data_IF_939971903125
#
_entry.id   IF_939971903125
#
_cell.length_a   1.000
_cell.length_b   1.000
_cell.length_c   1.000
_cell.angle_alpha   90.00
_cell.angle_beta   90.00
_cell.angle_gamma   90.00
#
_symmetry.space_group_name_H-M   'P 1'
#
loop_
_entity.id
_entity.type
_entity.pdbx_description
1 polymer ?
#
# COMPACT_ATOMS: atom_id res chain seq x y z
N UNK A 1 -48.38 4.35 -50.48
CA UNK A 1 -48.59 6.00 -49.38
C UNK A 1 -46.85 6.14 -48.31
N UNK A 2 -46.21 6.99 -48.68
CA UNK A 2 -45.39 7.86 -49.47
C UNK A 2 -46.20 9.44 -47.99
N UNK A 3 -44.83 9.64 -47.92
CA UNK A 3 -43.55 10.15 -48.03
C UNK A 3 -42.50 10.23 -46.30
N UNK A 4 -41.13 10.17 -46.48
CA UNK A 4 -40.23 10.63 -47.22
C UNK A 4 -40.34 12.20 -46.79
N UNK A 5 -39.21 13.05 -46.57
CA UNK A 5 -37.90 13.47 -46.93
C UNK A 5 -37.04 14.40 -46.22
N UNK A 6 -35.80 14.35 -45.37
CA UNK A 6 -35.08 15.40 -45.83
C UNK A 6 -34.40 16.49 -43.89
N UNK A 7 -33.38 16.61 -43.80
CA UNK A 7 -32.61 17.52 -43.37
C UNK A 7 -31.83 18.14 -44.63
N UNK A 8 -30.99 19.44 -44.33
CA UNK A 8 -30.32 20.01 -43.86
C UNK A 8 -30.25 21.70 -43.15
N UNK A 9 -29.11 21.56 -42.28
CA UNK A 9 -27.60 22.89 -42.78
C UNK A 9 -27.66 24.26 -41.98
N UNK A 10 -26.57 24.77 -41.66
CA UNK A 10 -26.72 26.19 -41.08
C UNK A 10 -25.59 26.74 -42.53
N UNK A 11 -24.70 27.94 -42.34
CA UNK A 11 -24.90 29.29 -41.65
C UNK A 11 -24.45 30.22 -42.90
N UNK A 12 -24.58 31.39 -42.54
CA UNK A 12 -23.45 32.24 -42.87
C UNK A 12 -23.22 33.48 -41.60
N UNK A 13 -22.39 34.24 -41.02
CA UNK A 13 -21.24 35.29 -40.75
C UNK A 13 -22.02 37.11 -41.51
N UNK A 14 -21.56 37.55 -40.68
CA UNK A 14 -20.40 38.67 -40.76
C UNK A 14 -20.61 40.44 -40.37
N UNK A 15 -19.57 40.39 -39.27
CA UNK A 15 -18.65 41.86 -38.97
C UNK A 15 -19.20 43.51 -39.01
N UNK A 16 -18.36 44.51 -38.56
CA UNK A 16 -17.97 45.60 -38.51
C UNK A 16 -18.70 46.60 -37.25
N UNK A 17 -18.31 47.71 -36.69
CA UNK A 17 -16.85 48.24 -37.05
C UNK A 17 -16.90 49.24 -35.48
N UNK A 18 -15.57 49.36 -35.01
CA UNK A 18 -14.86 50.84 -34.95
C UNK A 18 -15.41 51.79 -33.83
N UNK A 19 -15.35 52.75 -33.08
CA UNK A 19 -13.60 53.31 -32.72
C UNK A 19 -13.83 53.67 -31.52
N UNK A 20 -12.80 54.04 -30.63
CA UNK A 20 -11.98 55.62 -30.74
C UNK A 20 -11.01 55.62 -29.88
N UNK A 21 -9.54 56.27 -29.91
CA UNK A 21 -8.26 56.43 -29.34
C UNK A 21 -8.05 57.55 -27.82
N UNK A 22 -7.12 56.83 -27.59
CA UNK A 22 -6.17 57.35 -26.52
C UNK A 22 -6.22 59.08 -26.33
N UNK A 23 -6.32 59.38 -24.96
CA UNK A 23 -4.48 60.18 -25.14
C UNK A 23 -3.82 60.27 -23.77
N UNK A 24 -2.50 60.14 -23.85
CA UNK A 24 -1.50 59.61 -23.06
C UNK A 24 -1.31 60.52 -22.29
N UNK A 25 -0.27 60.47 -21.20
CA UNK A 25 0.58 61.51 -20.26
C UNK A 25 0.11 61.59 -18.44
N UNK A 26 1.57 60.92 -17.91
CA UNK A 26 2.41 60.12 -17.54
C UNK A 26 2.65 61.02 -16.12
N UNK A 27 4.53 59.92 -15.81
CA UNK A 27 4.85 60.41 -14.71
C UNK A 27 4.94 59.72 -13.48
N UNK A 28 5.19 58.08 -13.06
CA UNK A 28 6.25 58.25 -12.29
C UNK A 28 7.43 56.93 -12.17
N UNK A 29 7.95 57.39 -12.34
CA UNK A 29 9.68 56.13 -12.46
C UNK A 29 10.31 55.97 -11.07
N UNK A 30 10.00 54.82 -10.23
CA UNK A 30 10.33 54.53 -9.03
C UNK A 30 12.09 53.67 -9.66
N UNK A 31 12.96 54.43 -9.97
CA UNK A 31 13.99 54.53 -10.08
C UNK A 31 15.12 53.78 -8.74
N UNK A 32 14.90 52.37 -8.74
CA UNK A 32 15.76 51.88 -7.53
C UNK A 32 17.07 51.67 -8.26
N UNK A 33 17.77 52.11 -7.64
CA UNK A 33 19.69 52.44 -7.43
C UNK A 33 20.30 51.15 -7.38
N UNK A 34 20.30 49.95 -7.94
CA UNK A 34 21.33 49.01 -8.20
C UNK A 34 22.53 49.68 -8.28
N UNK A 35 23.89 50.01 -7.64
CA UNK A 35 24.98 49.90 -8.02
C UNK A 35 25.76 49.16 -8.73
N UNK A 36 25.96 49.09 -9.87
CA UNK A 36 26.27 48.25 -10.71
C UNK A 36 28.02 48.29 -10.70
N UNK A 37 29.09 47.22 -10.42
CA UNK A 37 30.53 47.66 -10.18
C UNK A 37 30.74 47.87 -11.22
N UNK A 38 31.92 48.81 -10.94
CA UNK A 38 32.81 49.61 -12.46
C UNK A 38 33.29 48.04 -13.07
N UNK A 39 33.59 48.08 -14.40
CA UNK A 39 33.89 47.24 -15.40
C UNK A 39 35.40 47.67 -14.90
N UNK A 40 36.24 46.77 -14.53
CA UNK A 40 37.80 46.91 -14.45
C UNK A 40 38.42 46.71 -15.81
N UNK A 41 38.99 48.02 -16.42
CA UNK A 41 39.73 47.77 -17.55
C UNK A 41 40.62 46.12 -17.50
N UNK A 42 40.82 45.49 -19.04
CA UNK A 42 41.64 44.52 -19.20
C UNK A 42 43.55 45.40 -19.60
N UNK A 43 43.98 45.15 -18.75
CA UNK A 43 45.69 45.43 -18.59
C UNK A 43 45.76 44.05 -19.29
N UNK A 44 46.64 44.06 -19.80
CA UNK A 44 47.71 43.20 -20.71
C UNK A 44 47.95 41.71 -19.60
N UNK A 45 48.61 40.67 -20.17
CA UNK A 45 48.82 39.64 -19.06
C UNK A 45 50.31 40.34 -19.01
N UNK A 46 50.54 40.40 -17.67
CA UNK A 46 52.18 40.11 -17.37
C UNK A 46 52.80 39.01 -17.05
N UNK A 47 53.37 38.62 -18.06
CA UNK A 47 54.09 37.22 -17.78
C UNK A 47 54.48 37.10 -15.98
N UNK A 48 53.48 36.49 -15.08
CA UNK A 48 54.24 36.11 -13.90
C UNK A 48 55.38 34.73 -13.81
N UNK A 49 56.22 34.83 -14.05
CA UNK A 49 56.63 33.71 -13.54
C UNK A 49 57.62 33.15 -12.25
N UNK A 50 56.48 33.20 -11.61
CA UNK A 50 56.35 32.85 -9.95
C UNK A 50 55.21 31.49 -9.80
N UNK A 51 56.02 30.30 -9.51
CA UNK A 51 55.80 29.49 -8.67
C UNK A 51 55.13 29.33 -8.18
N UNK A 52 54.06 28.78 -7.67
CA UNK A 52 53.23 28.78 -6.59
C UNK A 52 54.26 27.74 -5.37
N UNK A 53 54.72 29.19 -4.40
CA UNK A 53 55.17 29.05 -2.88
C UNK A 53 54.11 28.16 -2.44
N UNK A 54 54.65 26.75 -2.28
CA UNK A 54 53.85 25.80 -1.42
C UNK A 54 54.57 26.35 0.34
N UNK A 55 53.57 26.81 1.05
CA UNK A 55 53.71 26.99 2.24
C UNK A 55 54.38 25.88 3.04
N UNK A 56 55.22 25.47 2.87
CA UNK A 56 55.63 23.72 3.61
C UNK A 56 55.93 24.40 5.16
N UNK A 57 55.42 25.17 5.90
CA UNK A 57 55.38 25.55 7.42
C UNK A 57 54.49 24.61 7.80
N UNK A 58 55.05 24.05 9.34
CA UNK A 58 54.27 23.13 9.87
C UNK A 58 53.05 24.34 10.82
N UNK A 59 51.99 24.12 10.78
CA UNK A 59 51.42 25.45 11.53
C UNK A 59 51.85 25.32 12.84
N UNK A 60 52.65 26.61 13.74
CA UNK A 60 53.28 26.42 14.68
C UNK A 60 51.77 26.81 15.56
N UNK A 61 52.11 25.74 16.64
CA UNK A 61 51.53 25.28 17.64
C UNK A 61 51.10 27.17 18.55
N UNK A 62 50.54 27.86 18.19
CA UNK A 62 50.22 29.42 19.44
C UNK A 62 49.55 28.74 20.47
N UNK A 63 50.77 28.51 21.43
CA UNK A 63 50.35 28.81 22.80
C UNK A 63 50.25 29.73 23.69
N UNK A 64 48.94 30.98 23.00
CA UNK A 64 48.27 31.65 23.71
C UNK A 64 47.99 31.55 24.92
N UNK A 65 47.71 32.11 25.85
CA UNK A 65 46.99 32.51 27.11
C UNK A 65 45.65 32.27 26.46
N UNK A 66 45.73 33.28 25.96
CA UNK A 66 44.04 33.76 25.12
C UNK A 66 43.37 32.26 24.04
N UNK A 67 44.20 31.52 23.56
CA UNK A 67 43.57 30.53 22.76
C UNK A 67 43.67 29.50 23.51
N UNK A 68 44.47 29.10 24.69
CA UNK A 68 43.91 28.65 25.92
C UNK A 68 42.69 28.12 26.59
N UNK A 69 42.47 29.85 27.11
CA UNK A 69 41.46 30.05 27.71
C UNK A 69 39.95 29.69 27.06
N UNK A 70 40.17 30.07 25.44
CA UNK A 70 38.62 29.47 24.48
C UNK A 70 38.72 28.19 24.44
N UNK A 71 39.78 27.30 24.10
CA UNK A 71 39.44 26.21 24.13
C UNK A 71 39.08 25.69 25.12
N UNK A 72 39.39 26.08 26.77
CA UNK A 72 38.78 25.39 28.24
C UNK A 72 37.18 25.93 27.96
N UNK A 73 36.99 26.81 27.40
CA UNK A 73 35.73 27.09 27.80
C UNK A 73 34.72 26.53 26.50
N UNK A 74 35.36 26.04 24.99
CA UNK A 74 34.73 25.46 24.56
C UNK A 74 34.78 23.43 24.77
N UNK A 75 35.47 23.40 25.46
CA UNK A 75 35.63 21.89 26.33
C UNK A 75 34.04 21.94 27.71
N UNK A 76 34.46 22.56 28.36
CA UNK A 76 33.28 23.09 29.20
C UNK A 76 32.22 23.47 28.88
N UNK A 77 32.12 23.90 27.80
CA UNK A 77 30.67 24.02 27.02
C UNK A 77 30.27 22.68 26.40
N UNK A 78 30.81 21.66 25.52
CA UNK A 78 30.97 20.15 25.13
C UNK A 78 30.54 19.48 26.30
N UNK A 79 31.64 19.89 27.51
CA UNK A 79 30.95 18.81 28.73
C UNK A 79 30.06 19.11 29.07
N UNK A 80 29.23 20.26 29.32
CA UNK A 80 28.14 20.75 29.33
C UNK A 80 27.21 20.05 28.55
N UNK A 81 27.74 20.34 27.16
CA UNK A 81 26.15 19.69 26.39
C UNK A 81 25.91 18.43 26.93
N UNK A 82 27.41 17.47 26.65
CA UNK A 82 27.26 16.44 26.91
C UNK A 82 27.01 15.62 28.26
N UNK A 83 27.02 16.32 29.68
CA UNK A 83 26.17 16.62 30.59
C UNK A 83 25.12 16.54 30.71
N UNK A 84 24.38 17.65 29.51
CA UNK A 84 22.96 17.52 29.47
C UNK A 84 21.94 16.73 28.56
N UNK A 85 23.11 15.60 28.11
CA UNK A 85 22.29 14.71 27.13
C UNK A 85 22.45 13.75 28.41
N UNK A 86 21.05 13.43 28.24
CA UNK A 86 20.39 11.88 29.40
C UNK A 86 21.39 10.62 28.86
N UNK A 87 22.08 10.51 29.53
CA UNK A 87 22.81 9.01 28.75
C UNK A 87 21.98 7.88 29.47
N UNK A 88 21.34 7.48 28.40
CA UNK A 88 20.72 6.07 28.46
C UNK A 88 21.75 5.14 28.39
N UNK A 89 21.27 4.45 29.84
CA UNK A 89 22.21 3.00 30.05
C UNK A 89 22.02 2.10 29.47
N UNK A 90 20.96 2.44 28.16
CA UNK A 90 20.81 0.64 27.14
C UNK A 90 21.76 0.57 26.73
N UNK A 91 22.21 -0.80 26.66
CA UNK A 91 23.06 -0.83 26.06
C UNK A 91 23.14 -2.34 25.00
N UNK A 92 21.87 -2.61 25.01
CA UNK A 92 21.24 -3.28 24.38
C UNK A 92 19.84 -3.07 23.59
N UNK A 93 19.21 -3.60 22.13
CA UNK A 93 17.86 -2.74 22.13
C UNK A 93 17.06 -3.50 23.32
N UNK A 94 17.05 -4.91 23.07
CA UNK A 94 16.21 -5.37 23.95
C UNK A 94 15.98 -4.60 25.74
N UNK A 95 17.16 -3.92 25.81
CA UNK A 95 16.68 -3.29 27.30
C UNK A 95 16.18 -2.26 26.96
N UNK A 96 15.46 -1.30 25.87
CA UNK A 96 14.56 -0.38 25.88
C UNK A 96 12.96 -0.88 26.50
N UNK A 97 12.26 -0.14 26.80
CA UNK A 97 10.95 -0.22 27.41
C UNK A 97 10.23 -0.58 26.33
N UNK A 98 9.42 -1.41 26.94
CA UNK A 98 8.54 -2.42 25.89
C UNK A 98 7.44 -1.60 24.52
N UNK A 99 7.51 -0.59 25.58
CA UNK A 99 6.65 0.86 24.49
C UNK A 99 7.43 1.02 23.40
N UNK A 100 8.90 1.67 23.79
CA UNK A 100 9.25 1.61 22.49
C UNK A 100 10.11 0.59 21.68
N UNK A 101 10.08 -0.41 22.24
CA UNK A 101 10.30 -1.40 21.24
C UNK A 101 9.27 -2.07 20.46
N UNK A 102 8.43 -1.92 20.64
CA UNK A 102 7.03 -2.17 19.95
C UNK A 102 6.52 -1.15 18.91
N UNK A 103 7.03 0.51 19.17
CA UNK A 103 6.86 1.34 18.25
C UNK A 103 7.71 1.17 17.30
N UNK A 104 9.15 0.91 17.52
CA UNK A 104 10.15 0.43 16.46
C UNK A 104 9.99 -0.42 15.72
N UNK A 105 9.21 -1.69 16.51
CA UNK A 105 9.09 -2.99 15.39
C UNK A 105 7.87 -2.44 14.47
N UNK A 106 6.62 -1.24 14.89
CA UNK A 106 5.22 -1.01 14.27
C UNK A 106 5.89 0.04 12.72
N UNK A 107 7.63 0.39 12.77
CA UNK A 107 7.94 0.70 11.62
C UNK A 107 8.79 -0.26 10.52
N UNK A 108 8.86 -1.22 11.15
CA UNK A 108 9.58 -2.65 10.20
C UNK A 108 7.72 -2.94 9.29
N UNK A 109 8.13 -3.79 8.48
CA UNK A 109 7.20 -4.47 7.35
C UNK A 109 6.83 -5.87 7.72
N UNK A 110 6.05 -6.49 7.32
CA UNK A 110 5.91 -8.13 8.32
C UNK A 110 6.80 -8.97 8.03
N UNK A 111 7.04 -8.92 6.24
CA UNK A 111 8.61 -9.65 6.19
C UNK A 111 10.14 -9.75 7.07
N UNK A 112 9.92 -8.45 7.49
CA UNK A 112 11.10 -7.95 8.53
C UNK A 112 11.28 -9.23 9.53
N UNK A 113 9.86 -8.32 10.38
CA UNK A 113 9.77 -8.92 11.87
C UNK A 113 9.72 -10.73 11.77
N UNK A 114 9.28 -11.26 10.40
CA UNK A 114 9.21 -12.74 10.65
C UNK A 114 10.54 -13.16 10.15
N UNK A 115 11.51 -11.98 9.76
CA UNK A 115 12.98 -12.21 9.97
C UNK A 115 13.32 -12.45 11.24
N UNK A 116 12.91 -11.34 12.12
CA UNK A 116 13.49 -10.88 13.40
C UNK A 116 12.94 -12.26 14.55
N UNK A 117 11.73 -12.75 14.03
CA UNK A 117 11.67 -13.78 14.86
C UNK A 117 12.61 -15.26 14.97
N UNK A 118 13.69 -15.25 13.89
CA UNK A 118 14.66 -16.21 13.91
C UNK A 118 16.07 -15.90 14.65
N UNK A 119 16.38 -14.68 14.86
CA UNK A 119 17.41 -14.04 15.75
C UNK A 119 17.48 -14.75 16.97
N UNK A 120 17.05 -14.56 17.64
CA UNK A 120 16.72 -15.40 18.80
C UNK A 120 15.60 -15.47 19.90
N UNK A 121 15.49 -16.26 21.06
CA UNK A 121 14.64 -16.82 22.06
C UNK A 121 13.84 -15.05 22.56
N UNK A 122 14.69 -14.57 22.72
CA UNK A 122 13.82 -13.49 23.87
C UNK A 122 12.85 -12.26 22.76
N UNK A 123 13.99 -11.96 21.41
CA UNK A 123 13.23 -11.24 20.49
C UNK A 123 11.65 -11.84 19.91
N UNK A 124 11.66 -13.33 19.69
CA UNK A 124 10.81 -14.01 19.31
C UNK A 124 9.67 -13.65 20.14
N UNK A 125 9.74 -14.63 21.43
CA UNK A 125 8.72 -14.17 22.57
C UNK A 125 8.05 -13.74 22.91
N UNK A 126 8.98 -11.81 22.65
CA UNK A 126 9.03 -10.33 22.57
C UNK A 126 7.51 -10.09 21.76
N UNK A 127 7.79 -10.50 20.57
CA UNK A 127 7.32 -10.27 19.14
C UNK A 127 5.69 -11.04 19.29
N UNK A 128 5.75 -12.55 20.05
CA UNK A 128 4.93 -13.50 19.90
C UNK A 128 3.62 -12.89 21.11
N UNK A 129 4.21 -12.15 22.23
CA UNK A 129 3.61 -11.98 23.32
C UNK A 129 2.56 -10.71 22.63
N UNK A 130 3.40 -9.76 22.07
CA UNK A 130 3.18 -8.33 21.62
C UNK A 130 2.42 -8.34 20.05
N UNK A 131 2.10 -9.49 20.01
CA UNK A 131 1.98 -9.94 18.54
C UNK A 131 0.74 -8.52 17.71
N UNK A 132 -0.47 -8.74 18.58
CA UNK A 132 -1.78 -8.07 18.57
C UNK A 132 -1.63 -6.62 18.33
N UNK A 133 -0.63 -6.07 18.94
CA UNK A 133 -0.41 -4.58 19.39
C UNK A 133 0.78 -4.44 17.54
N UNK A 134 1.44 -5.25 17.93
CA UNK A 134 2.37 -4.75 16.47
C UNK A 134 1.68 -4.50 15.36
N UNK A 135 1.16 -5.67 14.98
CA UNK A 135 0.71 -5.92 13.60
C UNK A 135 -0.84 -5.09 13.27
N UNK A 136 -1.23 -4.94 14.58
CA UNK A 136 -2.12 -3.42 14.27
C UNK A 136 -1.87 -2.28 13.96
N UNK A 137 -0.42 -1.65 14.62
CA UNK A 137 0.33 -0.33 14.76
C UNK A 137 1.12 -0.50 12.62
N UNK A 138 1.53 -2.03 12.49
CA UNK A 138 1.79 -1.98 11.30
C UNK A 138 0.94 -1.81 10.07
N UNK A 139 -0.30 -2.46 10.36
CA UNK A 139 -1.45 -2.65 9.45
C UNK A 139 -1.80 -0.88 9.57
N UNK A 140 -2.20 -0.58 10.51
CA UNK A 140 -2.55 1.10 10.54
C UNK A 140 -1.60 1.93 9.86
N UNK A 141 -0.37 1.83 10.11
CA UNK A 141 0.63 3.00 9.74
C UNK A 141 0.71 2.55 7.55
N UNK A 142 0.47 1.20 7.23
CA UNK A 142 1.10 1.21 6.07
C UNK A 142 0.26 0.51 5.48
N UNK A 143 -0.92 -0.18 5.77
CA UNK A 143 -1.88 -1.26 5.01
C UNK A 143 -3.30 -0.91 5.46
N UNK A 144 -3.99 0.07 5.52
CA UNK A 144 -5.20 0.46 6.56
C UNK A 144 -5.79 0.36 5.14
N UNK A 145 -6.19 0.84 4.17
CA UNK A 145 -7.08 0.45 3.23
C UNK A 145 -7.48 -0.89 2.59
N UNK A 146 -6.04 -1.16 2.56
CA UNK A 146 -6.11 -2.85 2.69
C UNK A 146 -6.54 -3.23 3.30
N UNK A 147 -6.70 -3.60 4.59
CA UNK A 147 -6.92 -3.82 5.81
C UNK A 147 -8.38 -3.71 6.20
N UNK A 148 -8.94 -3.18 5.79
CA UNK A 148 -10.50 -2.42 5.34
C UNK A 148 -11.31 -3.35 3.96
N UNK A 149 -10.69 -3.73 3.36
CA UNK A 149 -11.07 -4.63 2.13
C UNK A 149 -11.15 -6.34 1.70
N UNK A 150 -9.28 -6.36 2.22
CA UNK A 150 -9.44 -7.78 2.88
C UNK A 150 -9.48 -7.92 4.43
N UNK A 151 -10.77 -8.53 4.55
CA UNK A 151 -11.22 -9.25 5.48
C UNK A 151 -10.76 -10.26 5.99
N UNK A 152 -10.77 -10.69 6.99
CA UNK A 152 -10.45 -12.47 7.39
C UNK A 152 -11.85 -13.33 7.61
N UNK A 153 -12.00 -14.23 7.18
CA UNK A 153 -12.76 -15.08 7.77
C UNK A 153 -12.75 -15.59 9.60
N UNK A 154 -14.08 -15.35 10.19
CA UNK A 154 -13.54 -16.14 11.73
C UNK A 154 -13.69 -17.54 11.26
N UNK A 155 -13.14 -17.78 12.42
CA UNK A 155 -12.83 -19.11 12.94
C UNK A 155 -14.20 -19.91 13.22
N UNK A 156 -15.06 -20.64 12.93
CA UNK A 156 -16.17 -21.21 13.74
C UNK A 156 -16.73 -21.35 14.71
N UNK A 157 -15.59 -22.01 15.45
CA UNK A 157 -15.41 -21.73 17.38
C UNK A 157 -15.89 -19.95 18.09
N UNK A 158 -15.74 -19.29 17.17
CA UNK A 158 -15.88 -17.75 17.66
C UNK A 158 -17.17 -17.41 17.14
N UNK A 159 -18.23 -18.09 16.58
CA UNK A 159 -19.52 -17.82 15.94
C UNK A 159 -20.45 -18.49 17.15
N UNK A 160 -21.66 -17.95 17.50
CA UNK A 160 -22.84 -18.20 18.19
C UNK A 160 -23.16 -19.48 18.19
N UNK A 161 -23.55 -20.48 18.97
CA UNK A 161 -23.83 -21.85 18.90
C UNK A 161 -24.98 -22.44 18.30
N UNK A 162 -26.19 -20.89 17.97
CA UNK A 162 -27.54 -21.42 16.86
C UNK A 162 -27.02 -21.26 15.80
N UNK A 163 -25.73 -20.27 15.23
CA UNK A 163 -25.58 -19.68 14.28
C UNK A 163 -24.36 -21.08 13.70
N UNK A 164 -23.40 -21.70 14.20
CA UNK A 164 -23.17 -22.62 13.89
C UNK A 164 -23.54 -24.04 13.62
N UNK A 165 -25.05 -24.43 14.16
CA UNK A 165 -25.59 -25.63 13.74
C UNK A 165 -26.52 -25.05 12.21
N UNK A 166 -26.88 -24.01 12.18
CA UNK A 166 -27.72 -23.83 10.87
C UNK A 166 -26.21 -23.45 9.81
N UNK A 167 -25.22 -23.29 9.83
CA UNK A 167 -24.31 -22.96 9.33
C UNK A 167 -23.31 -24.76 8.73
N UNK A 168 -23.87 -25.56 9.72
CA UNK A 168 -23.44 -26.96 9.27
C UNK A 168 -24.42 -27.57 8.50
N UNK A 169 -25.67 -27.17 8.48
CA UNK A 169 -26.43 -27.91 7.87
C UNK A 169 -26.62 -28.28 6.36
N UNK A 170 -26.74 -29.42 5.53
CA UNK A 170 -26.58 -29.54 3.89
C UNK A 170 -27.29 -28.47 3.49
N UNK A 171 -28.55 -28.22 3.46
CA UNK A 171 -29.41 -26.75 3.17
C UNK A 171 -28.20 -25.57 2.77
N UNK A 172 -27.87 -25.02 4.02
CA UNK A 172 -26.82 -24.08 3.62
C UNK A 172 -25.69 -24.36 3.13
N UNK A 173 -24.66 -25.24 3.21
CA UNK A 173 -23.95 -25.88 2.73
C UNK A 173 -23.67 -26.41 0.69
N UNK A 174 -25.29 -26.65 0.46
CA UNK A 174 -25.82 -26.74 -0.75
C UNK A 174 -25.79 -25.31 -1.52
N UNK A 175 -26.47 -24.40 -1.15
CA UNK A 175 -26.77 -23.16 -1.30
C UNK A 175 -25.05 -22.27 -1.57
N UNK A 176 -24.32 -22.76 -0.53
CA UNK A 176 -22.78 -21.94 -1.06
C UNK A 176 -22.29 -22.40 -2.15
N UNK A 177 -22.86 -23.68 -2.59
CA UNK A 177 -21.97 -24.09 -4.00
C UNK A 177 -21.71 -23.58 -4.60
N UNK A 178 -22.27 -22.30 -5.20
CA UNK A 178 -22.47 -21.19 -6.20
C UNK A 178 -21.22 -20.57 -5.85
N UNK A 179 -21.01 -19.96 -4.87
CA UNK A 179 -19.42 -19.21 -4.36
C UNK A 179 -18.37 -20.24 -3.78
N UNK A 180 -18.92 -21.85 -4.08
CA UNK A 180 -17.66 -22.47 -3.08
C UNK A 180 -17.52 -23.67 -4.46
N UNK A 181 -17.67 -23.27 -5.74
CA UNK A 181 -17.53 -23.94 -6.73
C UNK A 181 -16.11 -23.82 -7.19
N UNK A 182 -15.35 -25.25 -7.13
CA UNK A 182 -13.82 -24.83 -6.99
C UNK A 182 -13.58 -24.49 -8.11
N UNK A 183 -13.33 -22.93 -7.97
CA UNK A 183 -12.13 -22.09 -8.95
C UNK A 183 -10.97 -22.54 -8.76
N UNK A 184 -10.22 -22.73 -10.30
CA UNK A 184 -9.39 -23.54 -9.92
C UNK A 184 -7.89 -23.37 -8.78
N UNK A 185 -7.69 -22.23 -8.76
CA UNK A 185 -6.89 -21.68 -7.12
C UNK A 185 -7.08 -21.48 -6.26
N UNK A 186 -8.45 -21.52 -5.79
CA UNK A 186 -9.36 -21.35 -4.80
C UNK A 186 -9.78 -22.53 -4.14
N UNK A 187 -9.08 -23.01 -3.47
CA UNK A 187 -9.38 -24.09 -2.32
C UNK A 187 -10.70 -23.55 -1.74
N UNK A 188 -11.91 -24.98 -1.64
CA UNK A 188 -13.25 -24.40 -1.04
C UNK A 188 -12.87 -24.59 0.95
N UNK A 189 -13.22 -23.33 1.27
CA UNK A 189 -13.26 -22.77 2.90
C UNK A 189 -13.84 -24.21 3.61
N UNK A 190 -13.07 -25.03 4.91
CA UNK A 190 -13.69 -25.84 5.42
C UNK A 190 -14.75 -25.30 6.23
N UNK A 191 -16.06 -25.87 5.96
CA UNK A 191 -17.00 -26.25 7.26
C UNK A 191 -16.94 -25.96 8.84
N UNK A 192 -16.10 -26.95 8.63
CA UNK A 192 -16.26 -27.58 9.90
C UNK A 192 -14.93 -26.72 11.03
N UNK A 193 -13.58 -25.97 10.91
CA UNK A 193 -13.50 -24.86 11.29
C UNK A 193 -13.12 -23.38 11.40
N UNK A 194 -13.94 -23.09 9.91
CA UNK A 194 -14.43 -21.68 9.50
C UNK A 194 -15.73 -21.83 9.78
N UNK A 195 -16.09 -20.00 9.69
CA UNK A 195 -17.36 -19.93 9.60
C UNK A 195 -17.77 -19.74 7.26
N UNK A 196 -18.76 -20.36 7.68
CA UNK A 196 -19.27 -20.15 6.50
C UNK A 196 -20.32 -19.26 5.76
N UNK A 197 -20.40 -18.28 6.89
CA UNK A 197 -21.22 -17.28 5.98
C UNK A 197 -20.55 -16.25 4.76
N UNK A 198 -21.89 -15.52 4.06
CA UNK A 198 -21.41 -15.02 2.99
C UNK A 198 -19.76 -14.16 2.75
N UNK A 199 -20.10 -13.62 3.70
CA UNK A 199 -18.79 -12.60 3.93
C UNK A 199 -17.58 -13.49 4.51
N UNK A 200 -17.75 -14.53 4.75
CA UNK A 200 -16.20 -15.14 4.93
C UNK A 200 -16.29 -16.17 4.34
N UNK A 201 -16.51 -16.50 3.14
CA UNK A 201 -16.46 -17.06 2.03
C UNK A 201 -16.02 -16.01 0.81
N UNK A 202 -16.79 -14.91 0.89
CA UNK A 202 -16.34 -14.37 0.19
C UNK A 202 -14.96 -13.60 0.99
N UNK A 203 -14.37 -13.10 1.84
CA UNK A 203 -12.89 -13.14 2.42
C UNK A 203 -12.18 -14.16 2.28
N UNK A 204 -12.46 -14.99 2.13
CA UNK A 204 -11.29 -16.46 2.11
C UNK A 204 -11.21 -16.74 0.71
N UNK A 205 -12.05 -16.72 -0.78
CA UNK A 205 -11.93 -16.45 -1.88
C UNK A 205 -10.64 -14.84 -2.23
N UNK A 206 -11.10 -13.86 -1.64
CA UNK A 206 -10.43 -12.46 -1.70
C UNK A 206 -8.84 -13.10 -1.60
N UNK A 207 -8.39 -13.42 -0.13
CA UNK A 207 -7.34 -13.86 0.28
C UNK A 207 -6.60 -14.45 -0.17
N UNK A 208 -7.32 -15.97 -1.07
CA UNK A 208 -6.58 -16.87 -1.84
C UNK A 208 -6.36 -16.45 -2.93
N UNK A 209 -7.38 -15.49 -3.61
CA UNK A 209 -7.07 -14.67 -4.80
C UNK A 209 -5.26 -13.80 -4.89
N UNK A 210 -5.49 -13.16 -3.57
CA UNK A 210 -4.42 -12.36 -3.58
C UNK A 210 -3.30 -12.85 -3.66
N UNK A 211 -3.08 -13.81 -2.57
CA UNK A 211 -2.40 -14.51 -3.02
C UNK A 211 -1.49 -15.56 -4.17
N UNK A 212 -2.42 -15.87 -5.05
CA UNK A 212 -2.31 -16.69 -6.37
C UNK A 212 -1.65 -15.60 -6.99
N UNK A 213 -2.49 -14.25 -7.33
CA UNK A 213 -2.24 -13.09 -8.13
C UNK A 213 -0.75 -13.04 -7.56
N UNK A 214 -0.22 -12.90 -6.04
CA UNK A 214 1.31 -12.97 -6.42
C UNK A 214 2.29 -13.61 -6.33
N UNK A 215 1.89 -15.16 -6.47
CA UNK A 215 2.71 -15.99 -6.74
C UNK A 215 3.13 -15.75 -8.10
N UNK A 216 2.22 -15.17 -8.92
CA UNK A 216 2.36 -14.91 -10.52
C UNK A 216 2.97 -14.23 -10.85
N UNK A 217 2.96 -12.92 -9.89
CA UNK A 217 3.33 -11.51 -10.54
C UNK A 217 4.85 -11.85 -11.05
N UNK A 218 5.76 -12.37 -10.51
CA UNK A 218 7.32 -12.56 -11.04
C UNK A 218 6.77 -12.90 -13.06
N UNK A 219 6.09 -14.58 -12.88
CA UNK A 219 6.07 -14.46 -14.33
C UNK A 219 5.23 -13.30 -14.99
N UNK A 220 4.05 -12.71 -14.49
CA UNK A 220 3.35 -11.42 -15.03
C UNK A 220 4.41 -10.53 -15.62
N UNK A 221 5.26 -9.89 -14.39
CA UNK A 221 6.45 -9.01 -14.66
C UNK A 221 7.42 -9.29 -15.60
N UNK A 222 7.45 -10.69 -15.85
CA UNK A 222 8.25 -11.02 -17.16
C UNK A 222 7.64 -11.00 -18.83
N UNK A 223 6.57 -10.62 -18.60
CA UNK A 223 5.91 -10.82 -19.62
C UNK A 223 5.25 -12.05 -20.73
N UNK A 224 5.77 -12.89 -19.40
CA UNK A 224 5.51 -14.47 -19.76
C UNK A 224 4.04 -14.92 -19.42
N UNK A 225 3.33 -16.18 -20.65
CA UNK A 225 1.89 -16.62 -20.33
C UNK A 225 1.85 -16.70 -18.91
N UNK A 226 0.55 -17.14 -18.03
CA UNK A 226 0.59 -17.88 -17.22
C UNK A 226 0.28 -19.44 -17.78
N UNK A 227 0.55 -20.46 -16.77
CA UNK A 227 0.17 -21.74 -16.99
C UNK A 227 -1.61 -21.97 -17.16
N UNK A 228 -1.44 -22.78 -18.42
CA UNK A 228 -2.75 -22.77 -19.02
C UNK A 228 -3.48 -23.88 -18.59
N UNK A 229 -4.94 -24.22 -17.54
CA UNK A 229 -5.35 -25.22 -16.55
C UNK A 229 -5.95 -25.90 -17.90
N UNK A 230 -5.94 -26.81 -18.54
CA UNK A 230 -7.49 -27.75 -19.52
C UNK A 230 -8.48 -27.77 -18.78
N UNK A 231 -9.65 -27.43 -19.38
CA UNK A 231 -10.94 -27.54 -18.98
C UNK A 231 -11.62 -28.77 -18.26
N UNK A 232 -11.95 -29.32 -17.34
CA UNK A 232 -12.07 -30.62 -16.10
C UNK A 232 -11.12 -30.75 -16.14
N UNK A 233 -9.76 -30.62 -16.13
CA UNK A 233 -8.39 -31.21 -15.34
C UNK A 233 -7.98 -30.12 -13.35
N UNK A 234 -7.76 -31.02 -13.14
CA UNK A 234 -6.87 -30.07 -11.72
C UNK A 234 -5.40 -30.41 -11.74
N UNK A 235 -4.49 -29.87 -12.31
CA UNK A 235 -3.08 -30.78 -12.04
C UNK A 235 -2.69 -30.28 -10.32
N UNK A 236 -1.53 -31.79 -10.56
CA UNK A 236 -1.41 -31.20 -8.83
C UNK A 236 -0.49 -30.70 -8.14
N UNK A 237 0.55 -29.59 -9.15
CA UNK A 237 0.98 -28.60 -9.26
C UNK A 237 0.19 -27.24 -8.42
N UNK A 238 -1.26 -27.30 -9.02
CA UNK A 238 -2.38 -26.50 -8.86
C UNK A 238 -2.89 -26.82 -7.30
N UNK A 239 -3.18 -27.99 -7.39
CA UNK A 239 -3.83 -28.55 -5.69
C UNK A 239 -2.83 -28.09 -5.16
N UNK A 240 -1.74 -28.43 -4.91
CA UNK A 240 -0.67 -28.04 -3.96
C UNK A 240 -0.69 -26.62 -3.96
N UNK A 241 -0.91 -25.63 -4.85
CA UNK A 241 -0.28 -24.31 -4.86
C UNK A 241 -1.85 -23.49 -3.73
N UNK A 242 -2.81 -24.39 -4.67
CA UNK A 242 -4.26 -23.94 -3.73
C UNK A 242 -3.97 -24.33 -2.18
N UNK A 243 -3.45 -25.20 -1.53
CA UNK A 243 -3.36 -25.85 -0.28
C UNK A 243 -2.39 -24.90 0.52
N UNK A 244 -1.17 -24.77 -0.22
CA UNK A 244 -0.14 -23.66 0.18
C UNK A 244 -0.84 -22.34 0.82
N UNK A 245 -1.80 -21.54 -0.42
CA UNK A 245 -2.68 -20.44 -0.08
C UNK A 245 -3.59 -20.84 0.98
N UNK A 246 -4.22 -21.87 0.88
CA UNK A 246 -5.32 -21.72 1.91
C UNK A 246 -4.47 -22.22 3.48
N UNK A 247 -3.51 -22.67 3.63
CA UNK A 247 -2.72 -22.45 4.89
C UNK A 247 -2.15 -21.61 4.94
N UNK A 248 -1.99 -20.44 4.29
CA UNK A 248 -1.58 -19.24 4.81
C UNK A 248 -2.57 -18.41 5.42
N UNK A 249 -4.07 -18.42 4.87
CA UNK A 249 -4.96 -17.85 5.35
C UNK A 249 -5.28 -18.29 6.34
N UNK A 250 -5.28 -19.85 6.47
CA UNK A 250 -5.78 -20.26 8.50
C UNK A 250 -4.79 -20.02 9.07
N UNK A 251 -3.46 -19.33 8.72
CA UNK A 251 -2.18 -19.13 9.81
C UNK A 251 -3.04 -17.51 10.43
N UNK A 252 -3.05 -16.80 8.86
CA UNK A 252 -4.16 -15.09 9.24
C UNK A 252 -5.14 -14.74 9.95
N UNK A 253 -5.86 -16.17 10.20
CA UNK A 253 -6.81 -16.49 10.86
C UNK A 253 -7.12 -16.20 12.21
N UNK A 254 -5.19 -17.05 12.92
CA UNK A 254 -4.88 -17.19 13.85
C UNK A 254 -4.01 -15.63 14.76
N UNK A 255 -3.18 -15.54 13.31
CA UNK A 255 -2.07 -15.03 13.86
C UNK A 255 -2.43 -13.01 13.15
N UNK A 256 -2.59 -12.21 13.66
CA UNK A 256 -2.25 -10.70 12.97
C UNK A 256 -1.51 -10.33 12.04
N UNK A 257 -0.14 -10.99 12.51
CA UNK A 257 1.13 -10.81 11.80
C UNK A 257 1.19 -11.14 10.09
N UNK A 258 0.09 -12.73 10.18
CA UNK A 258 0.32 -13.38 8.81
C UNK A 258 -1.00 -12.86 8.09
N UNK A 259 -1.86 -12.07 8.71
CA UNK A 259 -2.89 -11.20 8.04
C UNK A 259 -2.21 -9.81 7.58
N UNK A 260 -1.37 -9.30 8.30
CA UNK A 260 -0.17 -8.17 8.07
C UNK A 260 0.63 -8.51 6.57
N UNK A 261 1.39 -9.40 6.83
CA UNK A 261 2.05 -10.64 5.23
C UNK A 261 1.74 -10.55 4.00
N UNK A 262 0.17 -10.56 4.44
CA UNK A 262 -0.86 -11.10 3.07
C UNK A 262 -0.73 -9.42 2.49
N UNK A 263 -1.38 -8.75 3.40
CA UNK A 263 -1.61 -7.11 2.77
C UNK A 263 -0.13 -6.79 2.44
N UNK A 264 0.69 -6.95 2.94
CA UNK A 264 1.96 -6.21 2.08
C UNK A 264 2.55 -6.89 1.12
N UNK A 265 2.15 -8.38 0.46
CA UNK A 265 2.65 -9.37 -0.56
C UNK A 265 1.46 -8.58 -1.21
N UNK A 266 -0.04 -8.34 -1.33
CA UNK A 266 -0.44 -7.62 -2.30
C UNK A 266 -0.29 -6.27 -2.60
N UNK A 267 0.15 -5.47 -1.64
CA UNK A 267 0.74 -4.42 -1.77
C UNK A 267 1.60 -4.23 -3.05
N UNK A 268 2.51 -5.04 -2.68
CA UNK A 268 3.60 -5.67 -3.53
C UNK A 268 3.26 -5.67 -4.89
N UNK A 269 2.03 -6.46 -5.41
CA UNK A 269 1.71 -7.03 -6.25
C UNK A 269 0.49 -6.16 -7.07
N UNK A 270 -0.04 -5.05 -6.52
CA UNK A 270 -0.85 -3.58 -6.83
C UNK A 270 -0.12 -3.10 -7.66
N UNK A 271 1.53 -2.80 -6.87
CA UNK A 271 2.36 -1.86 -7.19
C UNK A 271 3.30 -2.50 -8.50
N UNK A 272 3.71 -3.67 -8.41
CA UNK A 272 4.00 -4.36 -9.36
C UNK A 272 3.37 -4.25 -10.56
N UNK A 273 2.13 -4.56 -10.76
CA UNK A 273 1.18 -4.40 -11.59
C UNK A 273 0.77 -3.05 -12.30
N UNK A 274 0.80 -2.07 -11.45
CA UNK A 274 0.50 -0.46 -12.01
C UNK A 274 1.74 0.07 -12.28
N UNK A 275 2.69 -0.32 -12.07
CA UNK A 275 4.11 0.20 -12.57
C UNK A 275 4.88 -1.07 -13.82
N UNK A 276 3.48 -1.57 -14.54
CA UNK A 276 4.33 -2.64 -15.45
C UNK A 276 4.07 -2.41 -16.51
N UNK A 277 3.55 -1.46 -17.37
CA UNK A 277 3.44 -0.92 -18.31
C UNK A 277 4.57 0.26 -18.51
N UNK A 278 4.97 0.90 -17.37
CA UNK A 278 6.37 1.78 -17.39
C UNK A 278 7.35 0.97 -17.35
N UNK A 279 7.61 -0.22 -16.54
CA UNK A 279 8.68 -1.05 -17.02
C UNK A 279 8.61 -1.77 -18.17
N UNK A 280 7.46 -2.34 -19.21
CA UNK A 280 7.69 -2.73 -20.44
C UNK A 280 8.20 -1.54 -21.47
N UNK A 281 8.00 0.13 -20.95
CA UNK A 281 8.12 1.06 -22.08
C UNK A 281 7.10 1.00 -23.25
N UNK A 282 5.39 0.77 -22.34
CA UNK A 282 4.87 1.12 -22.84
C UNK A 282 4.76 2.68 -23.69
N UNK A 283 4.77 3.20 -24.94
CA UNK A 283 5.49 4.88 -24.91
C UNK A 283 3.76 5.11 -24.85
N UNK A 284 2.95 4.75 -25.16
CA UNK A 284 1.53 5.28 -25.14
C UNK A 284 0.80 5.08 -23.79
N UNK A 285 1.43 4.60 -22.72
CA UNK A 285 1.38 4.97 -21.27
C UNK A 285 1.89 6.05 -20.68
N UNK A 286 0.72 6.99 -20.81
CA UNK A 286 1.32 7.89 -20.21
C UNK A 286 1.36 8.65 -18.11
N UNK A 287 2.03 8.97 -17.69
CA UNK A 287 1.97 8.68 -16.49
C UNK A 287 0.60 9.10 -15.65
N UNK A 288 0.37 10.23 -16.15
CA UNK A 288 -0.71 10.80 -15.45
C UNK A 288 -2.51 9.59 -15.93
N UNK A 289 -2.11 8.72 -16.55
CA UNK A 289 -3.09 7.36 -16.98
C UNK A 289 -2.84 6.14 -15.89
N UNK A 290 -1.91 6.58 -15.04
CA UNK A 290 -1.56 5.68 -13.55
C UNK A 290 -2.62 5.66 -12.67
N UNK A 291 -3.35 4.31 -12.77
CA UNK A 291 -4.58 4.35 -11.58
C UNK A 291 -4.08 4.49 -9.86
N UNK A 292 -5.12 5.55 -9.55
CA UNK A 292 -4.74 6.21 -8.60
C UNK A 292 -3.82 7.02 -8.14
N UNK A 293 -3.37 7.13 -9.27
CA UNK A 293 -2.21 8.44 -9.47
C UNK A 293 -1.24 8.31 -8.64
N UNK A 294 -0.49 6.86 -8.74
CA UNK A 294 0.54 6.38 -7.91
C UNK A 294 1.54 7.21 -8.65
N UNK A 295 2.47 7.72 -7.95
CA UNK A 295 3.91 8.39 -8.02
C UNK A 295 4.61 7.55 -7.09
N UNK A 296 6.12 7.84 -7.36
CA UNK A 296 7.47 7.45 -7.37
C UNK A 296 7.55 7.75 -5.98
N UNK A 297 7.19 8.42 -5.13
CA UNK A 297 7.18 8.32 -3.82
C UNK A 297 6.23 8.06 -2.95
N UNK A 298 4.93 7.40 -3.86
CA UNK A 298 4.28 6.65 -2.65
C UNK A 298 4.91 4.88 -3.05
N UNK A 299 5.58 4.72 -3.92
CA UNK A 299 6.61 3.62 -3.98
C UNK A 299 7.57 3.48 -3.18
N UNK A 300 8.45 4.68 -3.18
CA UNK A 300 9.50 5.08 -1.79
C UNK A 300 8.65 4.75 -0.76
N UNK A 301 7.69 5.18 0.36
CA UNK A 301 6.78 4.93 1.10
C UNK A 301 7.18 3.51 1.33
N UNK A 302 6.23 2.98 0.45
CA UNK A 302 5.46 1.67 0.32
C UNK A 302 3.97 1.26 1.79
N UNK A 303 3.37 2.18 0.92
CA UNK A 303 2.41 2.41 1.65
C UNK A 303 1.05 2.66 0.72
N UNK A 304 -0.18 1.83 1.42
CA UNK A 304 -1.17 1.68 0.46
C UNK A 304 -2.26 3.32 0.81
N UNK A 305 -1.97 3.88 1.05
CA UNK A 305 -2.43 5.60 1.05
C UNK A 305 -2.61 6.19 -0.33
N UNK A 306 -2.37 5.80 -1.80
CA UNK A 306 -2.75 6.12 -2.82
C UNK A 306 -4.26 5.60 -2.89
N UNK A 307 -3.94 4.09 -2.65
CA UNK A 307 -5.68 3.66 -2.83
C UNK A 307 -6.83 4.35 -2.39
N UNK A 308 -6.57 5.36 -2.08
CA UNK A 308 -7.81 6.27 -1.21
C UNK A 308 -8.14 7.45 -2.42
N UNK A 309 -7.01 7.07 -3.35
CA UNK A 309 -7.38 8.46 -4.36
C UNK A 309 -8.17 7.41 -5.20
N UNK A 310 -9.01 8.97 -6.32
CA UNK A 310 -10.30 8.21 -7.14
C UNK A 310 -9.70 7.50 -8.00
N UNK A 311 -10.50 6.12 -8.50
CA UNK A 311 -10.11 5.01 -9.39
C UNK A 311 -11.01 4.50 -9.37
N UNK A 312 -11.47 3.20 -10.46
CA UNK A 312 -11.92 2.73 -10.91
C UNK A 312 -12.44 1.26 -9.35
N UNK A 313 -13.91 0.75 -9.17
CA UNK A 313 -14.52 0.26 -7.98
C UNK A 313 -13.72 -1.02 -8.43
N UNK A 314 -13.27 -1.73 -7.76
CA UNK A 314 -12.98 -3.70 -7.58
C UNK A 314 -14.26 -4.16 -7.50
N UNK A 315 -15.85 -4.36 -7.76
CA UNK A 315 -16.68 -5.04 -7.48
C UNK A 315 -16.66 -6.48 -8.00
N UNK A 316 -16.05 -7.11 -8.99
CA UNK A 316 -16.14 -8.36 -9.52
C UNK A 316 -14.97 -8.78 -8.69
N UNK A 317 -15.26 -10.26 -8.18
CA UNK A 317 -14.32 -11.00 -7.47
C UNK A 317 -12.83 -11.58 -8.49
N UNK A 318 -11.80 -12.22 -8.29
CA UNK A 318 -10.84 -12.39 -9.09
C UNK A 318 -11.00 -14.22 -9.05
N UNK A 319 -12.08 -14.63 -9.91
CA UNK A 319 -12.48 -15.79 -9.87
C UNK A 319 -11.53 -16.54 -11.14
N UNK A 320 -11.13 -16.27 -12.05
CA UNK A 320 -10.27 -16.57 -13.05
C UNK A 320 -8.41 -15.67 -13.10
N UNK A 321 -7.59 -16.72 -13.09
CA UNK A 321 -6.46 -16.46 -13.70
C UNK A 321 -6.05 -15.28 -14.96
N UNK A 322 -6.64 -15.65 -15.93
CA UNK A 322 -7.03 -14.94 -16.75
C UNK A 322 -6.90 -13.30 -16.98
N UNK A 323 -8.01 -13.20 -16.05
CA UNK A 323 -7.74 -11.47 -15.23
C UNK A 323 -7.06 -10.68 -14.50
N UNK A 324 -5.86 -11.84 -14.70
CA UNK A 324 -4.81 -10.98 -13.49
C UNK A 324 -3.71 -9.98 -14.72
N UNK A 325 -3.64 -10.00 -16.08
CA UNK A 325 -2.98 -9.01 -16.66
C UNK A 325 -4.18 -8.43 -17.64
N UNK A 326 -5.53 -8.14 -16.84
CA UNK A 326 -6.21 -7.52 -17.50
C UNK A 326 -6.18 -5.78 -16.58
N UNK A 327 -6.33 -4.82 -17.01
CA UNK A 327 -6.08 -3.63 -16.65
C UNK A 327 -7.09 -3.30 -15.80
N UNK A 328 -8.18 -3.63 -15.88
CA UNK A 328 -9.35 -3.47 -15.22
C UNK A 328 -9.10 -3.76 -13.39
N UNK A 329 -8.41 -4.80 -13.37
CA UNK A 329 -7.75 -5.36 -12.16
C UNK A 329 -6.15 -5.16 -11.96
N UNK A 330 -5.77 -3.96 -12.43
CA UNK A 330 -4.40 -4.08 -12.02
C UNK A 330 -4.01 -3.16 -10.53
N UNK A 331 -5.43 -3.11 -9.67
CA UNK A 331 -5.23 -2.61 -8.43
C UNK A 331 -6.99 -3.72 -7.99
N UNK A 332 -6.82 -4.77 -6.99
CA UNK A 332 -7.43 -5.25 -6.78
C UNK A 332 -7.81 -5.24 -5.53
N UNK A 333 -9.30 -4.43 -5.13
CA UNK A 333 -8.97 -3.73 -3.84
C UNK A 333 -10.56 -3.56 -3.86
N UNK A 334 -11.16 -5.45 -2.84
CA UNK A 334 -12.80 -5.38 -3.01
C UNK A 334 -13.42 -5.15 -2.12
N UNK A 335 -14.86 -4.99 -1.78
CA UNK A 335 -15.13 -4.62 -0.68
C UNK A 335 -15.19 -3.28 -0.39
N UNK A 336 -15.26 -2.64 -1.32
CA UNK A 336 -15.30 -0.52 -1.28
C UNK A 336 -16.05 -0.30 -2.51
N UNK A 337 -16.75 1.02 -2.13
CA UNK A 337 -17.56 1.51 -3.41
C UNK A 337 -17.32 3.27 -3.15
N UNK A 338 -16.67 3.59 -4.61
CA UNK A 338 -16.96 5.35 -4.49
C UNK A 338 -18.43 5.88 -4.65
N UNK A 339 -18.14 6.53 -3.52
CA UNK A 339 -19.05 8.07 -3.51
C UNK A 339 -18.79 9.14 -4.28
N UNK A 340 -19.81 9.35 -5.02
CA UNK A 340 -19.63 10.35 -5.98
C UNK A 340 -20.35 11.26 -5.58
N UNK A 341 -21.04 11.64 -4.30
CA UNK A 341 -21.42 12.74 -3.88
C UNK A 341 -20.36 13.26 -2.82
N UNK A 342 -20.18 12.38 -2.42
CA UNK A 342 -18.65 12.79 -1.02
C UNK A 342 -16.89 12.50 -1.83
N UNK A 343 -17.43 12.07 -3.07
CA UNK A 343 -15.67 11.51 -3.49
C UNK A 343 -15.01 11.28 -2.60
N UNK A 344 -15.08 10.23 -2.11
CA UNK A 344 -14.71 9.23 -1.18
C UNK A 344 -15.05 7.66 -1.09
N UNK A 345 -13.60 6.96 -0.79
CA UNK A 345 -14.57 5.29 -0.64
C UNK A 345 -14.95 4.97 0.73
N UNK A 346 -15.91 4.32 0.27
CA UNK A 346 -16.91 3.70 1.19
C UNK A 346 -16.70 2.38 1.71
N UNK A 347 -16.16 1.75 3.06
CA UNK A 347 -15.85 0.40 3.27
C UNK A 347 -17.19 -0.05 4.26
N UNK A 348 -17.66 -1.18 4.28
CA UNK A 348 -17.80 -1.99 5.55
C UNK A 348 -17.78 -1.58 6.80
N UNK A 349 -18.37 -1.44 7.86
CA UNK A 349 -18.40 -1.08 8.84
C UNK A 349 -17.59 -2.79 9.47
N UNK A 350 -16.74 -2.61 10.10
CA UNK A 350 -15.82 -4.40 10.62
C UNK A 350 -17.16 -4.86 11.90
N UNK A 351 -17.04 -5.97 11.34
CA UNK A 351 -17.61 -6.94 11.71
C UNK A 351 -19.11 -7.15 11.56
N UNK A 352 -20.10 -5.68 10.70
CA UNK A 352 -21.23 -5.50 10.56
C UNK A 352 -21.83 -6.49 9.37
N UNK A 353 -21.25 -6.75 8.79
CA UNK A 353 -21.89 -7.54 7.70
C UNK A 353 -21.71 -8.89 8.15
N UNK A 354 -20.66 -9.72 8.68
CA UNK A 354 -20.89 -11.00 9.00
C UNK A 354 -21.95 -11.24 10.01
N UNK A 355 -22.13 -10.18 10.74
CA UNK A 355 -23.44 -10.25 11.62
C UNK A 355 -24.51 -10.13 11.09
N UNK A 356 -24.37 -9.37 10.30
CA UNK A 356 -25.65 -9.06 9.41
C UNK A 356 -26.18 -10.66 8.81
N UNK A 357 -24.96 -11.26 8.53
CA UNK A 357 -25.07 -12.37 7.16
C UNK A 357 -25.41 -13.33 8.32
N UNK A 358 -24.74 -13.86 9.33
CA UNK A 358 -25.21 -14.60 9.95
C UNK A 358 -26.91 -14.51 11.05
N UNK A 359 -27.34 -13.28 11.16
CA UNK A 359 -28.48 -13.27 11.72
C UNK A 359 -29.35 -13.47 10.41
N UNK A 360 -28.98 -12.95 9.17
CA UNK A 360 -30.03 -13.57 7.91
C UNK A 360 -30.05 -15.53 8.07
N UNK A 361 -28.69 -15.93 8.38
CA UNK A 361 -28.82 -17.32 8.15
C UNK A 361 -29.61 -18.41 9.23
N UNK A 362 -29.70 -17.54 10.54
CA UNK A 362 -30.55 -18.10 11.63
C UNK A 362 -31.75 -17.80 11.25
N UNK A 363 -31.86 -17.17 10.91
CA UNK A 363 -33.82 -16.62 10.45
C UNK A 363 -34.58 -17.41 9.52
N UNK A 364 -33.31 -17.74 8.49
CA UNK A 364 -33.99 -18.55 7.51
C UNK A 364 -33.71 -20.10 7.50
N UNK A 365 -32.46 -20.67 8.13
CA UNK A 365 -31.80 -22.52 8.37
C UNK A 365 -31.83 -22.77 9.64
N UNK A 366 -33.37 -23.35 9.43
CA UNK A 366 -33.41 -24.01 11.05
C UNK A 366 -32.22 -25.55 11.18
N UNK A 367 -32.03 -25.41 12.79
CA UNK A 367 -30.91 -26.78 12.18
C UNK A 367 -32.08 -27.83 12.15
N UNK A 368 -31.63 -29.03 11.89
CA UNK A 368 -32.12 -30.44 11.75
C UNK A 368 -32.04 -30.38 12.82
N UNK A 369 -33.46 -30.60 13.51
CA UNK A 369 -33.73 -31.39 15.19
C UNK A 369 -33.66 -32.63 14.61
N UNK A 370 -32.56 -33.66 15.17
CA UNK A 370 -32.23 -34.70 15.00
C UNK A 370 -33.65 -35.21 15.89
N UNK A 371 -34.67 -35.67 15.41
CA UNK A 371 -35.41 -36.57 16.01
C UNK A 371 -34.60 -37.83 16.29
N UNK A 372 -34.32 -38.49 17.81
CA UNK A 372 -34.42 -39.17 18.02
C UNK A 372 -35.44 -40.05 18.58
#
# INVERSE_FOLDING_TARGET
>A
MSDSVAIPAAPPTEQSATTETVPVSEKSKEQSYVVAPRKAFRKAPIQDDDEPLVDLTEALALKSKKTDRKKKQQQKKLERIEKKRVKSDVKNFLELPPELLEEVLSYLRPSDIFRLLRLNRSTRDFILDNEQSIAKDIIRRRYWTLYRCLQIPVALEKVDHVAQQSLLTSNWQDRLRIHTKPYQHIRAIDAKSSCTCMTCVMAWNDLCSVLDLAHFQPTLDRHEALPAIPRGSNPEWNTRLAQEHAAIVEKAMRSPLHHALILQVHLASIMGTLTRPIRWGNKTFAPKNMLYHLSDLDVERDTDEFLERSGPPSYEPLYFREYYNHQKWAAYVPNRKWDKETQKWLYPKPGQWHADNLAWVVSRIRPEVEQK
#
